data_IF_540438917705
#
_entry.id   IF_540438917705
#
_cell.length_a   1.000
_cell.length_b   1.000
_cell.length_c   1.000
_cell.angle_alpha   90.00
_cell.angle_beta   90.00
_cell.angle_gamma   90.00
#
_symmetry.space_group_name_H-M   'P 1'
#
loop_
_entity.id
_entity.type
_entity.pdbx_description
1 polymer ?
#
# COMPACT_ATOMS: atom_id res chain seq x y z
N UNK A 1 -21.67 -3.46 2.45
CA UNK A 1 -20.44 -3.47 2.74
C UNK A 1 -19.03 -3.88 1.61
N UNK A 2 -19.19 -3.35 0.48
CA UNK A 2 -18.62 -4.35 -1.03
C UNK A 2 -17.66 -3.00 -1.36
N UNK A 3 -16.72 -3.75 -1.77
CA UNK A 3 -15.80 -2.89 -3.18
C UNK A 3 -14.24 -2.36 -2.38
N UNK A 4 -14.00 -2.06 -0.96
CA UNK A 4 -12.98 -0.83 -0.45
C UNK A 4 -12.41 -1.14 0.42
N UNK A 5 -12.44 -2.91 0.34
CA UNK A 5 -11.36 -3.72 1.45
C UNK A 5 -9.91 -3.92 1.02
N UNK A 6 -9.56 -3.94 -0.91
CA UNK A 6 -8.49 -4.69 -1.24
C UNK A 6 -7.43 -4.34 -0.91
N UNK A 7 -7.27 -2.77 -0.59
CA UNK A 7 -5.77 -1.96 -0.33
C UNK A 7 -6.13 -1.51 0.60
N UNK A 8 -6.84 -0.96 1.49
CA UNK A 8 -7.43 -0.54 2.65
C UNK A 8 -5.99 -0.97 3.67
N UNK A 9 -5.69 -1.95 3.82
CA UNK A 9 -4.39 -2.02 4.65
C UNK A 9 -3.27 -1.43 4.32
N UNK A 10 -3.02 -1.48 2.86
CA UNK A 10 -2.20 -0.72 2.06
C UNK A 10 -2.00 0.50 2.23
N UNK A 11 -3.54 1.53 1.75
CA UNK A 11 -3.27 3.16 1.33
C UNK A 11 -3.94 3.72 2.66
N UNK A 12 -4.69 3.45 3.92
CA UNK A 12 -5.07 3.69 5.27
C UNK A 12 -4.15 3.42 5.88
N UNK A 13 -3.47 2.04 6.54
CA UNK A 13 -2.81 1.95 7.39
C UNK A 13 -1.00 1.83 6.96
N UNK A 14 -0.87 1.87 6.06
CA UNK A 14 0.82 1.46 5.93
C UNK A 14 1.74 2.28 4.93
N UNK A 15 1.02 3.20 4.29
CA UNK A 15 1.20 3.63 3.44
C UNK A 15 1.63 5.08 4.19
N UNK A 16 0.72 5.63 4.90
CA UNK A 16 0.96 7.23 5.71
C UNK A 16 1.57 6.46 6.88
N UNK A 17 2.24 5.47 7.34
CA UNK A 17 3.40 5.36 8.27
C UNK A 17 4.39 5.51 7.58
N UNK A 18 4.89 4.94 6.56
CA UNK A 18 6.02 4.91 5.39
C UNK A 18 6.00 6.30 5.11
N UNK A 19 5.76 7.08 5.21
CA UNK A 19 5.79 8.37 4.60
C UNK A 19 5.83 9.00 5.99
N UNK A 20 5.76 8.81 7.06
CA UNK A 20 6.33 9.60 8.14
C UNK A 20 7.63 9.37 9.11
N UNK A 21 8.04 8.00 8.02
CA UNK A 21 9.15 7.37 8.32
C UNK A 21 10.05 7.61 7.72
N UNK A 22 11.67 8.13 8.38
CA UNK A 22 13.35 8.06 7.78
C UNK A 22 13.49 7.20 6.70
N UNK A 23 12.86 5.71 6.87
CA UNK A 23 13.69 4.97 5.80
C UNK A 23 12.59 4.62 4.78
N UNK A 24 11.70 5.75 4.70
CA UNK A 24 11.40 5.99 3.08
C UNK A 24 12.33 5.95 2.01
N UNK A 25 13.54 6.28 1.74
CA UNK A 25 13.67 6.50 1.06
C UNK A 25 14.94 4.95 0.44
N UNK A 26 14.39 4.31 1.53
CA UNK A 26 15.55 3.06 1.32
C UNK A 26 14.38 1.79 1.02
N UNK A 27 13.20 2.02 0.81
CA UNK A 27 12.09 0.67 0.64
C UNK A 27 11.26 1.14 -0.49
N UNK A 28 10.90 0.24 -1.26
CA UNK A 28 9.86 0.08 -2.31
C UNK A 28 8.72 -0.42 -2.15
N UNK A 29 7.25 -0.37 -1.84
CA UNK A 29 6.21 -0.46 -1.84
C UNK A 29 5.31 -1.01 -2.99
N UNK A 30 4.82 -2.29 -2.95
CA UNK A 30 3.61 -2.63 -3.84
C UNK A 30 2.92 -3.48 -3.55
N UNK A 31 1.75 -3.33 -4.05
CA UNK A 31 0.44 -4.21 -3.63
C UNK A 31 -0.53 -4.90 -4.62
N UNK A 32 -0.86 -6.21 -4.14
CA UNK A 32 -1.51 -6.76 -5.31
C UNK A 32 -2.53 -7.68 -4.57
N UNK A 33 -3.85 -7.73 -4.93
CA UNK A 33 -5.14 -8.31 -4.51
C UNK A 33 -5.36 -9.38 -5.73
N UNK A 34 -5.56 -10.59 -5.50
CA UNK A 34 -6.07 -11.58 -6.54
C UNK A 34 -6.77 -11.19 -7.58
N UNK A 35 -6.44 -11.54 -8.87
CA UNK A 35 -6.63 -10.99 -9.66
C UNK A 35 -6.36 -10.00 -10.69
N UNK A 36 -6.54 -8.74 -9.59
CA UNK A 36 -6.21 -7.33 -9.66
C UNK A 36 -4.31 -7.80 -10.68
N UNK A 37 -4.15 -6.11 -11.01
CA UNK A 37 -2.42 -5.70 -11.42
C UNK A 37 -1.99 -5.67 -10.24
N UNK A 38 -0.77 -5.51 -10.40
CA UNK A 38 0.01 -5.51 -9.18
C UNK A 38 0.53 -3.85 -9.36
N UNK A 39 -0.04 -3.06 -8.21
CA UNK A 39 0.25 -1.90 -8.29
C UNK A 39 1.44 -0.89 -7.57
N UNK A 40 2.21 -0.28 -8.04
CA UNK A 40 3.16 -0.23 -7.53
C UNK A 40 2.50 1.14 -6.59
N UNK A 41 3.52 1.75 -5.15
CA UNK A 41 2.97 2.96 -3.79
C UNK A 41 4.29 4.13 -4.25
N UNK A 42 5.18 2.96 -4.41
CA UNK A 42 6.89 3.34 -3.75
C UNK A 42 8.12 3.15 -4.90
#
# INVERSE_FOLDING_TARGET
>A
MTESVGFFQIEEVLFPKILANPAKPYIELYGKVTGEDLRRYL
#
